data_IF_160838228649
#
_entry.id   IF_160838228649
#
_cell.length_a   1.000
_cell.length_b   1.000
_cell.length_c   1.000
_cell.angle_alpha   90.00
_cell.angle_beta   90.00
_cell.angle_gamma   90.00
#
_symmetry.space_group_name_H-M   'P 1'
#
loop_
_entity.id
_entity.type
_entity.pdbx_description
1 polymer ?
#
# COMPACT_ATOMS: atom_id res chain seq x y z
N UNK A 1 -2.63 14.09 -0.69
CA UNK A 1 -2.39 14.81 -2.14
C UNK A 1 -3.97 14.20 -3.54
N UNK A 2 -3.39 13.13 -3.49
CA UNK A 2 -4.21 12.12 -4.66
C UNK A 2 -5.41 12.04 -3.62
N UNK A 3 -6.02 11.90 -2.89
CA UNK A 3 -7.50 11.84 -1.95
C UNK A 3 -8.11 13.42 -2.29
N UNK A 4 -7.64 14.35 -2.44
CA UNK A 4 -8.17 15.70 -2.68
C UNK A 4 -8.43 15.65 -4.45
N UNK A 5 -8.00 15.21 -5.14
CA UNK A 5 -7.98 15.43 -6.36
C UNK A 5 -8.88 14.49 -7.06
N UNK A 6 -9.49 13.06 -5.88
CA UNK A 6 -10.40 12.18 -6.86
C UNK A 6 -11.75 13.19 -6.09
N UNK A 7 -11.54 13.21 -4.93
CA UNK A 7 -12.81 14.50 -3.97
C UNK A 7 -13.17 15.58 -5.16
N UNK A 8 -12.30 16.13 -5.63
CA UNK A 8 -12.39 17.62 -6.36
C UNK A 8 -13.31 16.78 -8.03
N UNK A 9 -12.70 15.70 -8.48
CA UNK A 9 -12.56 15.11 -9.92
C UNK A 9 -14.22 14.80 -9.89
N UNK A 10 -14.80 13.83 -8.22
CA UNK A 10 -16.29 12.99 -8.00
C UNK A 10 -17.14 14.77 -8.08
N UNK A 11 -16.76 15.23 -7.30
CA UNK A 11 -17.60 16.94 -7.08
C UNK A 11 -17.72 17.85 -7.85
N UNK A 12 -16.92 17.85 -8.96
CA UNK A 12 -17.64 18.49 -10.69
C UNK A 12 -17.88 17.86 -10.79
N UNK A 13 -17.75 15.98 -11.29
CA UNK A 13 -19.12 15.66 -11.60
C UNK A 13 -20.60 15.55 -11.02
N UNK A 14 -20.25 15.40 -9.83
CA UNK A 14 -21.79 15.66 -9.33
C UNK A 14 -22.65 17.45 -9.94
N UNK A 15 -21.62 18.27 -9.84
CA UNK A 15 -21.95 19.48 -10.13
C UNK A 15 -22.16 19.46 -11.39
N UNK A 16 -21.69 19.06 -12.43
CA UNK A 16 -21.47 18.90 -14.00
C UNK A 16 -23.08 18.43 -14.28
N UNK A 17 -23.30 17.53 -14.04
CA UNK A 17 -24.78 16.47 -14.00
C UNK A 17 -26.07 17.40 -13.58
N UNK A 18 -25.79 17.89 -12.34
CA UNK A 18 -26.86 18.70 -12.03
C UNK A 18 -26.81 19.93 -13.02
N UNK A 19 -26.17 21.01 -13.50
CA UNK A 19 -26.20 21.96 -14.57
C UNK A 19 -26.40 21.21 -15.85
N UNK A 20 -26.37 19.84 -16.53
CA UNK A 20 -26.94 19.13 -17.58
C UNK A 20 -28.40 19.12 -17.76
N UNK A 21 -28.79 18.99 -16.29
CA UNK A 21 -30.04 18.82 -16.25
C UNK A 21 -31.09 20.09 -16.30
N UNK A 22 -30.53 21.19 -16.27
CA UNK A 22 -31.05 22.15 -16.01
C UNK A 22 -30.69 22.87 -17.20
N UNK A 23 -29.65 23.23 -18.05
CA UNK A 23 -29.19 23.48 -19.14
C UNK A 23 -29.38 22.85 -20.73
N UNK A 24 -29.45 22.02 -20.72
CA UNK A 24 -29.94 20.87 -21.93
C UNK A 24 -28.33 20.84 -22.71
N UNK A 25 -27.50 21.49 -22.61
CA UNK A 25 -26.05 21.59 -23.44
C UNK A 25 -25.66 20.54 -23.07
N UNK A 26 -25.15 19.58 -24.37
CA UNK A 26 -24.25 18.73 -24.39
C UNK A 26 -22.69 18.97 -23.96
N UNK A 27 -22.29 20.10 -24.19
CA UNK A 27 -20.74 19.99 -24.61
C UNK A 27 -19.67 19.99 -23.19
N UNK A 28 -20.54 20.26 -21.99
CA UNK A 28 -19.97 19.83 -20.84
C UNK A 28 -20.04 17.92 -20.20
N UNK A 29 -20.54 17.39 -21.52
CA UNK A 29 -20.26 16.03 -21.41
C UNK A 29 -19.19 15.75 -22.19
N UNK A 30 -18.48 16.15 -23.44
CA UNK A 30 -17.32 16.00 -24.35
C UNK A 30 -16.05 16.56 -23.10
N UNK A 31 -16.42 17.44 -22.49
CA UNK A 31 -15.09 18.55 -21.61
C UNK A 31 -14.66 17.42 -20.62
N UNK A 32 -15.91 17.09 -19.70
CA UNK A 32 -15.83 15.95 -19.00
C UNK A 32 -14.89 14.42 -19.13
N UNK A 33 -15.84 13.76 -20.52
CA UNK A 33 -15.23 12.77 -20.93
C UNK A 33 -13.79 12.91 -21.80
N UNK A 34 -13.13 14.39 -22.18
CA UNK A 34 -11.34 14.56 -21.90
C UNK A 34 -11.03 14.35 -20.63
N UNK A 35 -11.49 15.08 -20.13
CA UNK A 35 -10.64 15.11 -18.85
C UNK A 35 -10.46 13.89 -17.95
N UNK A 36 -11.57 13.06 -17.78
CA UNK A 36 -11.85 11.50 -16.98
C UNK A 36 -10.45 11.00 -17.43
N UNK A 37 -10.06 10.30 -18.66
CA UNK A 37 -8.86 9.45 -19.13
C UNK A 37 -7.85 10.08 -18.37
N UNK A 38 -7.53 11.32 -18.67
CA UNK A 38 -6.41 12.34 -18.29
C UNK A 38 -6.17 11.71 -16.37
N UNK A 39 -7.09 11.89 -15.84
CA UNK A 39 -7.39 11.57 -14.25
C UNK A 39 -7.09 10.03 -14.14
N UNK A 40 -7.17 9.02 -15.31
CA UNK A 40 -6.91 7.77 -15.22
C UNK A 40 -5.58 7.61 -15.53
N UNK A 41 -5.24 8.41 -16.37
CA UNK A 41 -3.27 8.40 -16.20
C UNK A 41 -3.08 8.79 -15.63
N UNK A 42 -2.87 9.91 -14.88
CA UNK A 42 -2.32 10.58 -13.68
C UNK A 42 -2.65 9.54 -12.68
N UNK A 43 -3.65 9.41 -12.35
CA UNK A 43 -3.77 8.14 -11.33
C UNK A 43 -2.69 6.63 -11.15
N UNK A 44 -2.35 6.65 -12.49
CA UNK A 44 -2.06 5.19 -13.28
C UNK A 44 -0.52 5.41 -13.37
N UNK A 45 -0.34 6.85 -13.69
CA UNK A 45 1.01 7.41 -13.71
C UNK A 45 1.80 7.36 -12.29
N UNK A 46 0.97 7.82 -11.01
CA UNK A 46 1.68 8.02 -9.76
C UNK A 46 1.50 6.72 -9.03
N UNK A 47 0.70 5.62 -9.10
CA UNK A 47 1.06 4.41 -9.02
C UNK A 47 1.99 3.88 -9.79
N UNK A 48 2.25 3.97 -11.03
CA UNK A 48 3.20 3.31 -11.75
C UNK A 48 4.67 3.84 -11.38
N UNK A 49 4.55 5.27 -10.77
CA UNK A 49 5.81 5.83 -10.02
C UNK A 49 6.13 5.09 -8.32
N UNK A 50 4.95 4.69 -8.26
CA UNK A 50 5.43 4.48 -6.61
C UNK A 50 5.87 2.70 -6.65
N UNK A 51 5.39 2.43 -7.80
CA UNK A 51 5.64 1.03 -7.92
C UNK A 51 7.05 1.01 -8.31
N UNK A 52 7.51 1.74 -8.92
CA UNK A 52 9.30 1.61 -9.68
C UNK A 52 9.67 1.91 -8.71
N UNK A 53 9.62 3.14 -7.47
CA UNK A 53 10.38 3.40 -6.29
C UNK A 53 10.63 1.93 -5.40
N UNK A 54 9.72 1.43 -5.33
CA UNK A 54 9.85 0.03 -4.17
C UNK A 54 9.85 -1.26 -5.56
N UNK A 55 10.89 -1.51 -6.25
CA UNK A 55 10.51 -2.61 -7.25
C UNK A 55 11.96 -3.04 -6.53
N UNK A 56 11.45 -4.42 -6.40
CA UNK A 56 13.00 -5.08 -5.79
C UNK A 56 13.48 -5.69 -6.67
N UNK A 57 15.30 -4.95 -6.64
CA UNK A 57 16.16 -5.70 -7.75
C UNK A 57 15.96 -6.78 -8.05
N UNK A 58 15.91 -7.27 -9.21
CA UNK A 58 16.33 -8.95 -9.42
C UNK A 58 17.64 -9.43 -9.17
N UNK A 59 18.12 -10.34 -8.03
CA UNK A 59 19.07 -10.49 -7.10
C UNK A 59 19.20 -10.09 -6.40
N UNK A 60 18.37 -9.10 -5.80
CA UNK A 60 18.45 -8.40 -4.34
C UNK A 60 18.67 -9.13 -3.27
N UNK A 61 19.55 -9.07 -2.46
CA UNK A 61 19.51 -9.75 -1.28
C UNK A 61 18.29 -9.39 -0.16
N UNK A 62 18.52 -10.45 0.92
CA UNK A 62 17.34 -10.55 1.69
C UNK A 62 17.37 -9.19 2.66
N UNK A 63 18.57 -8.61 3.35
CA UNK A 63 18.46 -7.31 4.00
C UNK A 63 18.10 -6.37 3.25
N UNK A 64 18.52 -5.99 1.81
CA UNK A 64 17.97 -5.48 1.24
C UNK A 64 16.64 -5.32 0.94
N UNK A 65 15.93 -6.48 0.82
CA UNK A 65 14.91 -6.36 0.54
C UNK A 65 14.02 -5.59 1.60
N UNK A 66 14.57 -5.99 2.82
CA UNK A 66 14.22 -5.99 4.57
C UNK A 66 14.01 -4.34 4.33
N UNK A 67 15.32 -3.73 3.74
CA UNK A 67 15.54 -2.13 3.82
C UNK A 67 14.89 -1.69 3.29
N UNK A 68 14.41 -1.77 2.03
CA UNK A 68 13.15 -1.00 1.59
C UNK A 68 11.93 -1.40 1.55
N UNK A 69 11.64 -2.59 2.37
CA UNK A 69 10.15 -2.62 3.13
C UNK A 69 10.00 -1.67 4.18
N UNK A 70 11.18 -1.30 4.79
CA UNK A 70 11.27 -0.53 5.84
C UNK A 70 11.37 0.69 5.84
N UNK A 71 12.19 1.31 4.64
CA UNK A 71 11.57 2.22 3.86
C UNK A 71 10.40 2.90 3.46
N UNK A 72 9.92 1.58 2.77
CA UNK A 72 7.98 2.10 2.15
C UNK A 72 7.21 2.08 3.61
N UNK A 73 7.33 1.26 4.80
CA UNK A 73 6.46 1.24 5.71
C UNK A 73 6.88 3.39 6.60
N UNK A 74 8.19 3.23 6.95
CA UNK A 74 8.25 5.18 6.85
C UNK A 74 7.64 5.93 6.07
N UNK A 75 7.57 5.69 5.24
CA UNK A 75 6.71 6.87 3.82
C UNK A 75 5.35 6.60 3.96
N UNK A 76 4.74 6.00 5.16
CA UNK A 76 3.65 5.33 4.97
C UNK A 76 2.70 4.37 4.00
N UNK A 77 3.63 4.02 2.99
CA UNK A 77 3.26 3.08 1.87
C UNK A 77 2.69 1.70 2.07
N UNK A 78 1.98 1.17 3.10
CA UNK A 78 1.63 -0.14 4.17
C UNK A 78 1.15 -1.09 3.37
N UNK A 79 1.10 -1.47 1.88
CA UNK A 79 1.09 -2.04 0.78
C UNK A 79 2.34 -2.55 0.59
N UNK A 80 3.19 -1.31 0.28
CA UNK A 80 4.69 -1.22 -0.58
C UNK A 80 5.33 -2.48 0.48
N UNK A 81 5.21 -2.14 1.74
CA UNK A 81 5.88 -2.85 3.25
C UNK A 81 5.40 -4.04 2.85
N UNK A 82 4.38 -4.47 3.17
CA UNK A 82 3.29 -5.67 3.07
C UNK A 82 4.49 -6.84 2.10
N UNK A 83 4.00 -6.15 0.99
CA UNK A 83 4.96 -7.20 -0.04
C UNK A 83 6.03 -7.29 -0.01
N UNK A 84 7.15 -6.02 0.24
CA UNK A 84 8.76 -6.66 0.75
C UNK A 84 8.65 -6.99 1.83
N UNK A 85 8.20 -6.93 2.87
CA UNK A 85 8.67 -7.66 4.04
C UNK A 85 8.31 -9.24 3.98
N UNK A 86 6.50 -9.50 3.01
CA UNK A 86 6.42 -10.62 2.83
C UNK A 86 7.90 -11.44 2.02
N UNK A 87 8.23 -10.80 1.15
CA UNK A 87 9.29 -11.35 0.28
C UNK A 87 10.48 -11.57 0.79
N UNK A 88 11.03 -10.92 1.94
CA UNK A 88 12.37 -11.03 2.74
C UNK A 88 11.81 -12.08 3.58
N UNK A 89 10.56 -12.32 4.13
CA UNK A 89 10.51 -13.41 5.42
C UNK A 89 9.73 -14.67 4.23
N UNK A 90 9.82 -14.76 3.54
CA UNK A 90 9.74 -16.01 2.48
C UNK A 90 11.29 -16.50 2.36
N UNK A 91 11.86 -15.51 2.00
CA UNK A 91 13.33 -15.94 2.07
C UNK A 91 14.08 -16.24 3.62
N UNK A 92 13.30 -16.14 4.22
CA UNK A 92 14.04 -16.69 5.89
C UNK A 92 14.51 -15.64 6.89
N UNK A 93 14.17 -14.62 6.55
CA UNK A 93 14.58 -13.51 7.40
C UNK A 93 13.48 -13.20 8.53
N UNK A 94 14.17 -13.43 10.21
CA UNK A 94 13.62 -13.12 11.02
C UNK A 94 13.22 -12.34 11.50
N UNK A 95 13.67 -10.60 10.86
CA UNK A 95 13.53 -9.28 11.50
C UNK A 95 12.34 -9.29 10.58
N UNK A 96 12.27 -9.47 9.30
CA UNK A 96 11.59 -9.08 7.66
C UNK A 96 9.47 -10.11 8.47
N UNK A 97 9.93 -11.39 9.17
CA UNK A 97 8.93 -11.97 9.81
C UNK A 97 7.83 -10.97 10.68
N UNK A 98 9.07 -10.48 11.79
CA UNK A 98 8.35 -10.01 12.83
C UNK A 98 8.04 -8.68 12.34
N UNK A 99 8.67 -7.48 11.48
CA UNK A 99 7.93 -6.64 11.09
C UNK A 99 6.61 -6.50 9.80
N UNK A 100 6.50 -7.57 9.37
CA UNK A 100 5.20 -8.23 8.68
C UNK A 100 4.19 -8.01 9.72
N UNK A 101 4.45 -8.53 10.52
CA UNK A 101 3.73 -9.22 11.66
C UNK A 101 3.25 -7.82 12.32
N UNK A 102 4.13 -6.43 12.56
CA UNK A 102 3.96 -5.67 13.14
C UNK A 102 3.08 -4.85 12.19
N UNK A 103 2.64 -4.35 11.16
CA UNK A 103 2.28 -4.39 9.85
C UNK A 103 0.78 -5.17 9.54
N UNK A 104 0.57 -6.10 9.67
CA UNK A 104 -0.36 -7.24 9.81
C UNK A 104 -1.19 -6.74 11.14
N UNK A 105 -0.82 -6.81 12.03
CA UNK A 105 -1.30 -6.61 13.49
C UNK A 105 -2.45 -4.71 13.44
N UNK A 106 -1.74 -4.33 12.97
CA UNK A 106 -2.47 -2.74 12.48
C UNK A 106 -3.87 -2.59 11.28
N UNK A 107 -4.23 -4.04 10.43
CA UNK A 107 -5.00 -3.97 9.71
C UNK A 107 -5.99 -5.49 10.06
N UNK A 108 -5.05 -6.55 10.83
CA UNK A 108 -5.54 -7.91 10.69
C UNK A 108 -5.19 -8.61 11.66
N UNK A 109 -5.29 -8.62 12.93
CA UNK A 109 -4.46 -9.15 14.06
C UNK A 109 -4.36 -10.63 13.55
N UNK A 110 -5.40 -11.41 12.67
CA UNK A 110 -5.34 -12.90 12.76
C UNK A 110 -4.37 -13.13 11.20
N UNK A 111 -4.38 -12.55 10.44
CA UNK A 111 -3.49 -12.33 9.47
C UNK A 111 -1.74 -12.32 10.24
N UNK A 112 -1.48 -11.62 10.51
CA UNK A 112 -0.48 -11.84 11.63
C UNK A 112 0.25 -12.72 12.37
N UNK A 113 -0.83 -13.35 13.06
CA UNK A 113 -0.56 -14.77 13.96
C UNK A 113 0.31 -15.62 13.34
N UNK A 114 0.51 -16.41 12.30
CA UNK A 114 1.22 -17.14 11.75
C UNK A 114 2.92 -16.85 11.20
N UNK A 115 2.39 -15.27 11.28
CA UNK A 115 4.03 -14.61 11.10
C UNK A 115 4.73 -14.29 12.44
N UNK A 116 4.05 -13.94 13.12
CA UNK A 116 4.36 -14.21 14.20
C UNK A 116 4.94 -15.17 15.35
N UNK A 117 4.17 -16.76 15.14
CA UNK A 117 4.42 -18.12 15.60
C UNK A 117 5.77 -18.41 14.67
N UNK A 118 5.24 -18.05 13.45
CA UNK A 118 7.04 -18.25 12.58
C UNK A 118 8.66 -17.72 13.00
N UNK A 119 8.22 -16.37 13.50
CA UNK A 119 9.25 -15.64 13.80
C UNK A 119 9.45 -15.79 15.72
N UNK A 120 8.85 -16.24 16.36
CA UNK A 120 8.98 -16.53 18.06
C UNK A 120 9.63 -18.42 17.42
N UNK A 121 9.51 -19.31 16.62
CA UNK A 121 9.95 -20.89 16.25
C UNK A 121 11.27 -20.08 16.37
N UNK A 122 11.64 -18.84 15.28
CA UNK A 122 13.29 -18.87 14.45
C UNK A 122 14.09 -18.37 15.74
N UNK A 123 12.92 -17.78 17.17
CA UNK A 123 14.18 -17.69 17.78
C UNK A 123 14.13 -15.70 18.01
N UNK A 124 13.07 -15.20 17.61
CA UNK A 124 12.97 -13.94 17.34
C UNK A 124 12.35 -13.45 19.11
N UNK A 125 13.49 -12.69 19.89
CA UNK A 125 13.27 -12.23 20.96
C UNK A 125 11.61 -11.89 21.59
N UNK A 126 11.43 -10.77 20.48
CA UNK A 126 10.05 -9.49 20.95
C UNK A 126 8.98 -10.56 20.21
N UNK A 127 8.96 -11.73 19.51
CA UNK A 127 7.96 -12.45 18.64
C UNK A 127 7.76 -13.69 20.33
N UNK A 128 9.27 -14.51 20.88
CA UNK A 128 8.46 -14.66 21.73
C UNK A 128 8.01 -14.20 22.78
N UNK A 129 8.18 -13.26 23.35
CA UNK A 129 8.16 -12.29 24.10
C UNK A 129 6.30 -11.74 24.37
N UNK A 130 5.75 -11.33 22.76
CA UNK A 130 4.49 -11.27 22.38
C UNK A 130 3.47 -12.90 22.36
N UNK A 131 4.18 -14.11 22.15
CA UNK A 131 3.42 -14.83 22.16
C UNK A 131 3.46 -15.82 23.53
N UNK A 132 4.77 -15.53 24.23
CA UNK A 132 4.44 -15.95 25.62
C UNK A 132 4.77 -14.82 26.89
N UNK A 133 3.84 -13.90 27.28
CA UNK A 133 3.86 -13.00 27.95
C UNK A 133 4.15 -13.47 29.91
N UNK A 134 4.45 -14.90 29.84
CA UNK A 134 4.29 -15.26 31.27
C UNK A 134 5.18 -16.60 31.27
N UNK A 135 6.78 -16.29 31.40
CA UNK A 135 7.67 -17.26 32.35
C UNK A 135 8.36 -16.34 32.85
#
# INVERSE_FOLDING_TARGET
MAGILAFVTLTLAVVSNVVQLITGNSIFLWICAGLYPIGLIFGALEWAERRARFRTPVGANVAEVRELGLEARGAGDKKAAERLLQVAAERGDVEAMWQLATVLLERDGRAAQPWLERAAAKGHPMAQMFLNPGN
#
